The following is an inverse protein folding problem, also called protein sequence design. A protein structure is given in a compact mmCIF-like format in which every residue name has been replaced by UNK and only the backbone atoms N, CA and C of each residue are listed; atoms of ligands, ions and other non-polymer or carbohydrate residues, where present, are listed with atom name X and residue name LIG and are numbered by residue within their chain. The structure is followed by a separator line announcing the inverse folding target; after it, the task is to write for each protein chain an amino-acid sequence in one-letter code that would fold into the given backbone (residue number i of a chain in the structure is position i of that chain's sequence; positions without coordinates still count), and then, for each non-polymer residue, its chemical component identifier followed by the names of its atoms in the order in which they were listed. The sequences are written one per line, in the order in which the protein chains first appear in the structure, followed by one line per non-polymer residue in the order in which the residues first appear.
data_IF_605740776321
#
_entry.id   IF_605740776321
#
_cell.length_a   1.000
_cell.length_b   1.000
_cell.length_c   1.000
_cell.angle_alpha   90.00
_cell.angle_beta   90.00
_cell.angle_gamma   90.00
#
_symmetry.space_group_name_H-M   'P 1'
#
loop_
_entity.id
_entity.type
_entity.pdbx_description
1 polymer ?
#
# COMPACT_ATOMS: atom_id res chain seq x y z
N UNK A 1 -23.47 -0.12 -33.97
CA UNK A 1 -24.16 -0.04 -32.59
C UNK A 1 -23.78 -1.25 -32.00
N UNK A 2 -23.08 -2.60 -32.32
CA UNK A 2 -22.97 -3.77 -31.34
C UNK A 2 -21.62 -4.12 -31.09
N UNK A 3 -20.85 -3.19 -32.12
CA UNK A 3 -19.37 -3.43 -31.57
C UNK A 3 -19.07 -2.73 -29.92
N UNK A 4 -18.78 -1.36 -29.77
CA UNK A 4 -19.53 -0.92 -28.35
C UNK A 4 -19.37 -1.54 -27.43
N UNK A 5 -20.62 -2.37 -27.32
CA UNK A 5 -21.61 -3.50 -26.15
C UNK A 5 -20.52 -4.00 -26.20
N UNK A 6 -19.58 -4.80 -26.73
CA UNK A 6 -18.99 -6.11 -26.70
C UNK A 6 -18.00 -5.95 -26.18
N UNK A 7 -16.99 -4.31 -26.71
CA UNK A 7 -15.69 -3.82 -25.79
C UNK A 7 -16.14 -3.72 -24.27
N UNK A 8 -16.93 -2.96 -24.31
CA UNK A 8 -17.31 -2.64 -22.48
C UNK A 8 -17.63 -4.00 -21.71
N UNK A 9 -18.41 -5.16 -22.30
CA UNK A 9 -17.87 -7.03 -21.62
C UNK A 9 -16.48 -6.75 -21.26
N UNK A 10 -16.07 -7.36 -22.63
CA UNK A 10 -14.28 -7.24 -22.29
C UNK A 10 -13.75 -6.63 -21.42
N UNK A 11 -13.45 -5.17 -20.84
CA UNK A 11 -13.13 -4.59 -20.03
C UNK A 11 -13.75 -4.75 -18.89
N UNK A 12 -14.58 -5.11 -18.85
CA UNK A 12 -15.58 -5.18 -17.24
C UNK A 12 -14.45 -6.61 -16.82
N UNK A 13 -15.19 -7.28 -17.86
CA UNK A 13 -13.95 -9.10 -17.84
C UNK A 13 -12.28 -8.76 -17.40
N UNK A 14 -11.90 -7.87 -17.54
CA UNK A 14 -10.22 -8.09 -17.70
C UNK A 14 -10.39 -7.05 -16.10
N UNK A 15 -11.25 -6.20 -16.12
CA UNK A 15 -10.91 -5.45 -14.36
C UNK A 15 -11.42 -6.88 -13.75
N UNK A 16 -12.19 -7.00 -13.38
CA UNK A 16 -12.63 -8.42 -12.75
C UNK A 16 -11.67 -9.82 -12.28
N UNK A 17 -10.68 -9.39 -13.10
CA UNK A 17 -10.03 -11.29 -14.01
C UNK A 17 -8.47 -10.36 -13.11
N UNK A 18 -8.18 -8.66 -13.17
CA UNK A 18 -7.44 -8.13 -12.40
C UNK A 18 -7.49 -8.18 -10.85
N UNK A 19 -8.68 -8.31 -10.12
CA UNK A 19 -9.16 -8.05 -8.78
C UNK A 19 -8.56 -9.80 -8.49
N UNK A 20 -9.22 -10.33 -9.34
CA UNK A 20 -9.27 -11.94 -8.78
C UNK A 20 -7.55 -12.15 -8.68
N UNK A 21 -6.95 -11.36 -8.99
CA UNK A 21 -5.70 -11.72 -9.26
C UNK A 21 -4.90 -13.14 -10.44
N UNK A 22 -6.17 -13.38 -11.28
CA UNK A 22 -5.86 -14.39 -12.52
C UNK A 22 -5.10 -13.89 -13.59
N UNK A 23 -3.52 -13.79 -13.53
CA UNK A 23 -3.21 -13.21 -14.32
C UNK A 23 -3.20 -13.61 -16.11
N UNK A 24 -3.00 -14.72 -15.72
CA UNK A 24 -3.25 -15.76 -17.27
C UNK A 24 -4.63 -15.37 -18.21
N UNK A 25 -5.80 -15.23 -17.32
CA UNK A 25 -6.83 -14.48 -17.91
C UNK A 25 -6.94 -13.25 -18.34
N UNK A 26 -6.05 -12.40 -17.79
CA UNK A 26 -6.11 -10.56 -17.63
C UNK A 26 -5.10 -10.92 -19.35
N UNK A 27 -4.11 -11.76 -19.59
CA UNK A 27 -3.26 -11.68 -20.62
C UNK A 27 -3.99 -12.12 -21.96
N UNK A 28 -4.57 -13.29 -21.76
CA UNK A 28 -5.56 -14.08 -22.66
C UNK A 28 -6.93 -12.85 -23.24
N UNK A 29 -7.23 -12.50 -22.51
CA UNK A 29 -8.21 -11.07 -22.74
C UNK A 29 -7.68 -10.05 -23.08
N UNK A 30 -6.46 -9.30 -22.76
CA UNK A 30 -5.19 -8.42 -23.38
C UNK A 30 -5.22 -8.40 -24.42
N UNK A 31 -4.86 -9.92 -25.07
CA UNK A 31 -4.56 -10.35 -26.45
C UNK A 31 -5.63 -9.97 -27.29
N UNK A 32 -7.07 -10.64 -27.00
CA UNK A 32 -8.20 -10.29 -27.61
C UNK A 32 -8.90 -8.92 -28.08
N UNK A 33 -8.08 -7.89 -26.75
CA UNK A 33 -8.52 -6.92 -27.03
C UNK A 33 -7.89 -5.80 -27.69
N UNK A 34 -6.50 -6.55 -28.13
CA UNK A 34 -5.33 -5.86 -29.12
C UNK A 34 -5.74 -6.41 -30.52
N UNK A 35 -6.17 -7.59 -30.61
CA UNK A 35 -6.86 -8.20 -32.05
C UNK A 35 -8.01 -7.70 -32.52
N UNK A 36 -8.97 -7.21 -31.40
CA UNK A 36 -9.94 -6.67 -32.25
C UNK A 36 -10.46 -5.21 -32.19
N UNK A 37 -9.49 -4.30 -31.50
CA UNK A 37 -9.47 -2.53 -31.82
C UNK A 37 -8.02 -2.29 -31.40
N UNK A 38 -7.18 -1.78 -32.81
CA UNK A 38 -5.90 -1.66 -32.92
C UNK A 38 -5.84 -0.28 -32.26
N UNK A 39 -6.98 0.56 -31.80
CA UNK A 39 -7.00 1.84 -30.80
C UNK A 39 -6.72 1.76 -29.30
N UNK A 40 -6.55 0.05 -29.43
CA UNK A 40 -6.56 -0.29 -27.80
C UNK A 40 -5.36 -0.74 -27.82
N UNK A 41 -4.35 -0.93 -28.44
CA UNK A 41 -3.07 -1.40 -28.51
C UNK A 41 -2.34 -1.28 -27.38
N UNK A 42 -1.96 -0.05 -26.71
CA UNK A 42 -1.53 0.70 -26.03
C UNK A 42 -1.66 0.03 -24.48
N UNK A 43 -3.24 0.27 -24.79
CA UNK A 43 -3.74 -0.55 -23.43
C UNK A 43 -3.34 -2.19 -23.11
N UNK A 44 -3.88 -2.94 -24.01
CA UNK A 44 -3.52 -3.83 -24.28
C UNK A 44 -2.33 -4.64 -23.96
N UNK A 45 -0.65 -3.97 -24.75
CA UNK A 45 0.03 -3.97 -24.37
C UNK A 45 0.92 -3.69 -22.99
N UNK A 46 -0.19 -2.55 -21.95
CA UNK A 46 0.18 -1.94 -20.64
C UNK A 46 -0.52 -3.85 -19.76
N UNK A 47 -1.47 -4.24 -19.76
CA UNK A 47 -2.45 -4.85 -19.21
C UNK A 47 -1.31 -6.71 -19.42
N UNK A 48 -0.38 -7.05 -20.51
CA UNK A 48 0.12 -7.71 -21.03
C UNK A 48 1.44 -7.93 -20.04
N UNK A 49 1.85 -6.47 -19.95
CA UNK A 49 3.34 -5.74 -19.37
C UNK A 49 2.57 -6.35 -17.66
N UNK A 50 1.55 -5.66 -17.64
CA UNK A 50 1.28 -6.02 -15.76
C UNK A 50 1.10 -7.41 -15.56
N UNK A 51 -0.06 -8.56 -16.38
CA UNK A 51 0.36 -9.60 -16.21
C UNK A 51 1.19 -10.64 -15.66
N UNK A 52 1.89 -9.88 -17.11
CA UNK A 52 3.56 -11.06 -17.03
C UNK A 52 4.61 -10.90 -15.88
N UNK A 53 4.08 -9.12 -15.46
CA UNK A 53 4.76 -8.94 -14.20
C UNK A 53 4.61 -9.80 -12.65
N UNK A 54 3.09 -9.69 -12.78
CA UNK A 54 2.45 -9.91 -11.36
C UNK A 54 2.68 -11.39 -10.98
N UNK A 55 2.23 -12.25 -12.62
CA UNK A 55 2.59 -13.72 -12.41
C UNK A 55 3.55 -14.03 -12.35
N UNK A 56 4.75 -13.51 -12.17
CA UNK A 56 6.08 -13.64 -12.05
C UNK A 56 6.51 -13.46 -10.95
N UNK A 57 6.29 -12.21 -10.33
CA UNK A 57 6.20 -11.96 -8.56
C UNK A 57 5.38 -12.60 -7.61
N UNK A 58 4.39 -13.17 -8.10
CA UNK A 58 3.43 -14.22 -7.45
C UNK A 58 4.86 -15.56 -7.15
N UNK A 59 5.02 -15.86 -8.16
CA UNK A 59 6.20 -17.45 -8.62
C UNK A 59 7.42 -16.82 -7.40
N UNK A 60 8.18 -15.71 -7.93
CA UNK A 60 9.42 -15.34 -7.81
C UNK A 60 9.19 -14.04 -6.80
N UNK A 61 8.91 -13.94 -5.17
CA UNK A 61 8.91 -12.74 -4.87
C UNK A 61 10.34 -11.87 -5.16
N UNK A 62 9.74 -10.38 -4.88
CA UNK A 62 11.00 -9.83 -4.78
C UNK A 62 12.12 -9.62 -3.81
N UNK A 63 12.57 -10.32 -3.36
CA UNK A 63 14.37 -10.51 -2.76
C UNK A 63 15.11 -10.79 -3.54
N UNK A 64 16.45 -10.74 -2.30
CA UNK A 64 17.42 -10.66 -3.04
C UNK A 64 17.87 -11.55 -3.34
N UNK A 65 17.32 -12.84 -3.70
CA UNK A 65 17.52 -14.25 -3.50
C UNK A 65 17.04 -14.59 -4.95
N UNK A 66 15.86 -13.53 -5.60
CA UNK A 66 15.35 -13.92 -7.05
C UNK A 66 15.65 -13.02 -7.57
N UNK A 67 17.08 -11.96 -7.96
CA UNK A 67 17.23 -10.90 -8.52
C UNK A 67 17.75 -11.58 -9.88
N UNK A 68 18.47 -12.35 -9.84
CA UNK A 68 19.19 -13.32 -10.97
C UNK A 68 17.93 -13.89 -11.49
N UNK A 69 16.54 -14.42 -11.58
CA UNK A 69 15.84 -15.06 -12.02
C UNK A 69 14.79 -13.54 -12.62
N UNK A 70 15.04 -12.69 -11.62
CA UNK A 70 13.90 -11.50 -12.28
C UNK A 70 14.57 -10.89 -13.20
N UNK A 71 16.15 -10.89 -13.89
CA UNK A 71 16.75 -10.26 -15.11
C UNK A 71 16.62 -10.96 -16.12
N UNK A 72 16.62 -12.35 -15.65
CA UNK A 72 15.80 -13.12 -17.46
C UNK A 72 14.73 -13.35 -17.48
N UNK A 73 13.95 -13.37 -16.09
CA UNK A 73 12.37 -13.77 -16.21
C UNK A 73 11.43 -12.23 -16.55
N UNK A 74 11.92 -11.13 -16.17
CA UNK A 74 11.05 -9.85 -16.10
C UNK A 74 10.98 -9.24 -17.59
N UNK A 75 12.26 -9.68 -18.70
CA UNK A 75 12.57 -9.39 -19.83
C UNK A 75 10.97 -8.71 -20.76
N UNK A 76 10.14 -9.46 -20.72
CA UNK A 76 9.31 -9.56 -21.44
C UNK A 76 8.70 -8.88 -21.44
N UNK A 77 8.25 -8.63 -19.74
CA UNK A 77 7.08 -7.86 -19.08
C UNK A 77 7.59 -6.25 -18.77
N UNK A 78 9.29 -6.17 -19.20
CA UNK A 78 9.84 -5.05 -19.15
C UNK A 78 9.54 -4.18 -20.78
N UNK A 79 9.77 -5.34 -21.52
CA UNK A 79 9.47 -4.30 -23.29
C UNK A 79 7.99 -4.28 -23.25
N UNK A 80 6.79 -5.11 -23.03
CA UNK A 80 5.52 -3.92 -22.86
C UNK A 80 5.35 -2.73 -21.98
N UNK A 81 6.14 -2.91 -20.82
CA UNK A 81 5.22 -1.52 -20.09
C UNK A 81 6.42 -0.41 -20.63
N UNK A 82 7.71 -0.29 -20.84
CA UNK A 82 8.48 0.49 -21.70
C UNK A 82 7.51 1.18 -22.90
N UNK A 83 7.59 0.39 -23.66
CA UNK A 83 6.27 0.43 -24.86
C UNK A 83 4.96 1.62 -24.76
N UNK A 84 4.60 1.39 -23.30
CA UNK A 84 3.60 2.13 -22.50
C UNK A 84 3.86 3.74 -21.92
N UNK A 85 5.24 3.45 -21.18
CA UNK A 85 5.79 4.95 -20.67
C UNK A 85 6.55 5.56 -21.87
N UNK A 86 5.19 5.91 -23.06
CA UNK A 86 5.86 6.77 -23.76
C UNK A 86 4.31 7.83 -24.13
N UNK A 87 4.69 8.91 -25.13
CA UNK A 87 3.63 9.66 -25.34
C UNK A 87 2.58 9.01 -25.89
N UNK A 88 2.74 7.80 -26.76
CA UNK A 88 1.45 7.50 -26.91
C UNK A 88 0.39 6.35 -25.62
N UNK A 89 1.23 5.92 -25.22
CA UNK A 89 0.37 5.40 -23.79
C UNK A 89 0.00 6.72 -22.49
N UNK A 90 0.87 8.00 -23.02
CA UNK A 90 0.34 9.00 -22.26
C UNK A 90 -1.50 9.54 -22.76
N UNK A 91 -1.68 9.01 -24.02
CA UNK A 91 -2.97 8.91 -24.76
C UNK A 91 -4.33 8.19 -24.06
N UNK A 92 -3.15 7.23 -24.17
CA UNK A 92 -4.03 5.81 -23.35
C UNK A 92 -4.70 5.73 -22.27
N UNK A 93 -3.98 6.94 -21.19
CA UNK A 93 -4.45 7.07 -19.68
C UNK A 93 -3.12 5.72 -18.51
N UNK A 94 -2.26 5.33 -19.15
CA UNK A 94 -1.12 4.41 -18.62
C UNK A 94 -0.19 4.79 -18.32
N UNK A 95 0.59 5.75 -18.69
CA UNK A 95 1.71 6.56 -18.38
C UNK A 95 1.78 6.62 -17.07
N UNK A 96 0.95 6.83 -16.36
CA UNK A 96 1.61 6.82 -14.27
C UNK A 96 1.07 5.26 -14.04
N UNK A 97 0.92 4.68 -14.41
CA UNK A 97 0.47 3.21 -13.59
C UNK A 97 1.89 2.08 -14.62
N UNK A 98 2.15 2.31 -16.08
CA UNK A 98 3.53 1.98 -16.18
C UNK A 98 4.75 2.44 -15.75
N UNK A 99 4.86 3.69 -15.51
CA UNK A 99 6.15 4.13 -14.33
C UNK A 99 6.12 3.70 -13.28
N UNK A 100 4.71 3.52 -12.61
CA UNK A 100 5.00 2.77 -10.94
C UNK A 100 5.20 1.56 -11.27
N UNK A 101 4.41 0.86 -12.37
CA UNK A 101 5.23 -1.05 -12.70
C UNK A 101 6.65 -1.09 -12.92
N UNK A 102 7.17 -0.52 -13.82
CA UNK A 102 8.61 -0.28 -14.24
C UNK A 102 9.47 0.00 -12.75
N UNK A 103 8.93 0.83 -12.13
CA UNK A 103 9.48 1.09 -10.70
C UNK A 103 9.75 0.05 -9.62
N UNK A 104 8.28 -0.98 -9.75
CA UNK A 104 8.14 -2.50 -8.79
C UNK A 104 9.08 -3.43 -10.02
N UNK A 105 9.08 -3.02 -11.49
CA UNK A 105 9.66 -4.10 -11.71
C UNK A 105 11.65 -3.63 -12.12
N UNK A 106 12.07 -3.25 -12.17
CA UNK A 106 13.06 -2.52 -11.53
C UNK A 106 13.60 -2.93 -10.44
N UNK A 107 12.81 -2.71 -9.23
CA UNK A 107 13.32 -2.99 -8.13
C UNK A 107 13.66 -4.51 -7.73
N UNK A 108 12.52 -5.24 -8.84
CA UNK A 108 12.86 -6.87 -8.58
C UNK A 108 13.77 -7.25 -9.15
N UNK A 109 14.41 -6.32 -10.27
CA UNK A 109 15.91 -7.05 -10.88
C UNK A 109 16.90 -6.30 -10.13
N UNK A 110 17.00 -6.03 -8.85
CA UNK A 110 17.84 -5.22 -8.25
C UNK A 110 19.08 -3.65 -8.85
N UNK A 111 17.62 -3.02 -10.18
CA UNK A 111 18.28 -2.02 -10.34
C UNK A 111 17.38 -1.04 -9.81
N UNK A 112 18.43 -0.39 -8.45
CA UNK A 112 17.62 0.02 -7.53
C UNK A 112 17.72 2.18 -7.89
N UNK A 113 18.57 2.75 -8.25
CA UNK A 113 18.65 3.54 -8.99
C UNK A 113 17.61 3.77 -9.87
N UNK A 114 17.70 3.02 -11.07
CA UNK A 114 16.53 2.91 -12.16
C UNK A 114 15.11 3.19 -11.61
N UNK A 115 14.43 2.44 -10.11
CA UNK A 115 13.25 2.23 -10.01
C UNK A 115 13.54 3.43 -8.98
N UNK A 116 14.23 4.22 -8.35
CA UNK A 116 13.81 5.78 -7.88
C UNK A 116 13.71 6.95 -8.97
N UNK A 117 14.54 6.73 -10.24
CA UNK A 117 14.03 7.48 -11.62
C UNK A 117 12.33 7.28 -12.01
N UNK A 118 12.14 5.68 -12.26
CA UNK A 118 10.85 5.86 -12.49
C UNK A 118 9.94 6.63 -11.53
N UNK A 119 10.20 6.25 -10.43
CA UNK A 119 9.03 7.11 -9.42
C UNK A 119 9.16 8.62 -9.20
N UNK A 120 10.91 9.05 -9.73
CA UNK A 120 10.62 11.07 -9.95
C UNK A 120 9.85 10.83 -11.02
N UNK A 121 10.26 10.38 -12.21
CA UNK A 121 9.59 10.57 -13.45
C UNK A 121 7.76 10.35 -13.35
N UNK A 122 6.98 9.18 -12.08
CA UNK A 122 5.59 8.91 -12.11
C UNK A 122 5.44 10.34 -10.89
N UNK A 123 6.09 11.32 -10.58
CA UNK A 123 5.92 12.01 -9.75
C UNK A 123 5.31 11.89 -8.05
N UNK A 124 5.44 10.71 -8.07
CA UNK A 124 4.67 10.01 -7.13
C UNK A 124 4.68 10.87 -5.51
N UNK A 125 5.37 11.80 -5.41
CA UNK A 125 5.12 12.94 -3.88
C UNK A 125 4.65 13.78 -4.42
N UNK A 126 3.83 13.97 -5.53
CA UNK A 126 3.02 15.19 -6.29
C UNK A 126 1.73 14.42 -5.99
N UNK A 127 1.23 13.49 -6.20
CA UNK A 127 -0.23 12.59 -5.89
C UNK A 127 -0.80 13.45 -5.00
N UNK A 128 -2.17 13.71 -5.63
CA UNK A 128 -3.22 14.79 -4.91
C UNK A 128 -4.01 13.51 -4.26
N UNK A 129 -4.29 13.45 -2.78
CA UNK A 129 -5.16 12.80 -1.88
C UNK A 129 -6.20 12.38 -2.67
N UNK A 130 -6.59 11.45 -3.35
CA UNK A 130 -8.36 11.69 -3.95
C UNK A 130 -8.76 10.22 -3.87
N UNK A 131 -10.05 9.79 -3.31
CA UNK A 131 -10.30 8.40 -3.30
C UNK A 131 -9.71 7.60 -4.67
N UNK A 132 -9.17 6.40 -4.30
CA UNK A 132 -8.83 5.57 -5.34
C UNK A 132 -9.27 4.06 -5.54
N UNK A 133 -9.99 3.08 -7.05
CA UNK A 133 -9.61 2.10 -6.53
C UNK A 133 -9.26 1.04 -5.71
N UNK A 134 -9.33 -0.29 -5.37
CA UNK A 134 -8.79 -0.81 -4.68
C UNK A 134 -7.48 -1.49 -5.07
N UNK A 135 -7.45 -1.77 -6.26
CA UNK A 135 -6.30 -2.22 -7.19
C UNK A 135 -5.19 -0.56 -6.58
N UNK A 136 -6.08 0.31 -7.33
CA UNK A 136 -4.88 1.59 -7.61
C UNK A 136 -4.55 2.11 -6.10
N UNK A 137 -4.93 1.46 -4.74
CA UNK A 137 -4.20 1.43 -3.67
C UNK A 137 -3.55 0.65 -3.03
N UNK A 138 -3.80 -0.42 -3.68
CA UNK A 138 -2.17 -1.34 -3.72
C UNK A 138 -0.73 -0.68 -4.61
N UNK A 139 -1.17 -0.36 -5.99
CA UNK A 139 0.16 -0.16 -6.64
C UNK A 139 0.62 1.03 -5.88
N UNK A 140 -0.58 2.03 -5.73
CA UNK A 140 0.10 3.26 -5.25
C UNK A 140 0.95 2.63 -3.22
N UNK A 141 0.48 2.05 -2.46
CA UNK A 141 1.19 1.72 -1.68
C UNK A 141 2.99 0.85 -2.07
N UNK A 142 2.48 -0.17 -2.66
CA UNK A 142 3.76 -0.87 -3.62
C UNK A 142 4.68 0.31 -3.73
N UNK A 143 4.00 1.24 -4.40
CA UNK A 143 5.49 2.11 -5.12
C UNK A 143 5.97 2.81 -4.23
N UNK A 144 5.10 3.66 -3.10
CA UNK A 144 5.92 4.46 -1.77
C UNK A 144 6.60 3.24 -1.18
N UNK A 145 6.71 1.80 -0.59
CA UNK A 145 6.80 0.64 -0.36
C UNK A 145 8.27 0.54 -0.52
N UNK A 146 8.26 0.39 -2.12
CA UNK A 146 9.31 0.43 -2.87
C UNK A 146 10.61 1.32 -3.23
N UNK A 147 9.92 2.47 -2.96
CA UNK A 147 11.16 4.10 -3.18
C UNK A 147 11.45 4.32 -2.03
N UNK A 148 10.51 3.74 -0.67
CA UNK A 148 11.13 3.50 0.46
C UNK A 148 12.37 2.44 0.74
N UNK A 149 12.43 1.49 -0.11
CA UNK A 149 13.17 0.35 0.32
C UNK A 149 14.22 0.77 -0.58
N UNK A 150 14.07 1.05 -1.71
CA UNK A 150 15.35 1.52 -2.82
C UNK A 150 15.84 2.33 -2.06
N UNK A 151 15.69 3.74 -1.10
CA UNK A 151 16.15 4.73 -0.61
C UNK A 151 17.18 3.86 0.08
N UNK A 152 16.54 3.00 1.26
CA UNK A 152 17.46 2.18 2.15
C UNK A 152 18.87 1.42 1.77
N UNK A 153 18.92 1.36 0.41
CA UNK A 153 20.08 0.65 -0.53
C UNK A 153 20.67 1.22 -1.28
N UNK A 154 20.16 2.73 -1.67
CA UNK A 154 21.00 3.86 -2.21
C UNK A 154 21.11 5.08 -0.88
N UNK A 155 22.38 5.18 -0.45
CA UNK A 155 22.28 6.47 0.13
C UNK A 155 22.76 7.36 -0.69
N UNK A 156 22.52 8.84 -0.07
CA UNK A 156 22.88 10.29 -0.95
C UNK A 156 24.37 10.29 -0.85
N UNK A 157 24.70 10.46 -2.32
CA UNK A 157 26.29 10.69 -2.81
C UNK A 157 27.56 12.01 -1.71
N UNK A 158 26.32 12.96 -1.41
CA UNK A 158 26.81 14.12 0.03
C UNK A 158 26.54 13.62 1.14
N UNK A 159 28.06 13.53 1.82
CA UNK A 159 28.18 13.65 3.36
C UNK A 159 27.49 14.53 4.30
N UNK A 160 26.67 15.75 3.78
CA UNK A 160 26.33 16.93 4.34
C UNK A 160 24.83 16.55 5.17
N UNK A 161 25.32 16.74 6.25
CA UNK A 161 23.99 16.25 7.67
C UNK A 161 22.85 16.73 7.21
N UNK A 162 22.93 18.23 6.30
CA UNK A 162 21.39 18.51 5.95
C UNK A 162 20.77 17.63 5.08
N UNK A 163 21.09 16.66 3.76
CA UNK A 163 20.94 16.12 3.01
C UNK A 163 20.90 14.56 3.48
N UNK A 164 21.63 14.35 4.28
CA UNK A 164 21.51 13.09 5.18
C UNK A 164 20.25 12.96 6.27
N UNK A 165 19.68 14.62 6.52
CA UNK A 165 18.33 14.58 7.21
C UNK A 165 17.22 14.47 6.24
N UNK A 166 17.31 14.99 4.83
CA UNK A 166 16.26 15.10 3.97
C UNK A 166 16.10 13.98 3.60
N UNK A 167 17.15 13.42 2.90
CA UNK A 167 16.85 11.63 3.20
C UNK A 167 16.39 10.89 3.67
N UNK A 168 17.01 10.99 5.12
CA UNK A 168 16.32 10.12 6.18
C UNK A 168 14.77 10.56 6.33
N UNK A 169 14.22 11.59 6.41
CA UNK A 169 12.77 12.57 6.06
C UNK A 169 11.82 11.88 5.54
N UNK A 170 12.47 11.69 3.76
CA UNK A 170 11.99 11.04 2.74
C UNK A 170 11.80 9.73 2.53
N UNK A 171 12.54 8.81 3.44
CA UNK A 171 12.76 7.73 3.32
C UNK A 171 11.33 7.02 4.40
N UNK A 172 11.68 7.93 5.73
CA UNK A 172 10.16 7.68 7.00
C UNK A 172 9.21 7.77 5.83
N UNK A 173 8.97 8.89 5.31
CA UNK A 173 7.80 9.07 4.73
C UNK A 173 6.93 8.13 4.25
N UNK A 174 8.07 8.26 2.68
CA UNK A 174 7.41 6.99 2.31
C UNK A 174 6.75 5.48 2.61
N UNK A 175 7.24 4.57 4.33
CA UNK A 175 7.29 3.94 4.97
C UNK A 175 5.87 4.08 5.52
N UNK A 176 5.83 5.60 5.52
CA UNK A 176 4.34 5.77 6.72
C UNK A 176 3.05 5.60 5.55
N UNK A 177 3.45 6.57 4.48
CA UNK A 177 2.30 6.76 3.46
C UNK A 177 1.98 5.20 3.00
N UNK A 178 3.28 4.29 2.87
CA UNK A 178 2.68 3.04 2.06
C UNK A 178 1.69 2.26 3.40
N UNK A 179 2.65 2.51 4.26
CA UNK A 179 1.53 1.47 5.82
C UNK A 179 -0.11 2.01 5.87
N UNK A 180 -0.29 3.42 5.73
CA UNK A 180 -1.50 3.88 6.11
C UNK A 180 -2.20 3.32 4.18
N UNK A 181 -1.73 3.77 3.02
CA UNK A 181 -2.35 2.88 1.75
C UNK A 181 -2.63 1.46 1.95
N UNK A 182 -1.52 0.81 2.54
CA UNK A 182 -1.60 -0.68 2.90
C UNK A 182 -3.02 -1.18 3.87
N UNK A 183 -3.22 -0.25 4.83
CA UNK A 183 -4.00 -0.90 5.58
C UNK A 183 -5.48 -0.10 5.29
N UNK A 184 -5.43 0.79 4.58
CA UNK A 184 -6.97 1.15 4.02
C UNK A 184 -7.28 0.41 2.54
N UNK A 185 -6.71 -0.20 1.86
CA UNK A 185 -5.90 -1.46 1.20
C UNK A 185 -6.69 -2.59 1.61
N UNK A 186 -6.18 -3.20 2.76
CA UNK A 186 -6.97 -4.16 3.06
C UNK A 186 -8.15 -3.93 4.22
N UNK A 187 -8.55 -2.78 4.27
CA UNK A 187 -10.24 -2.83 4.96
C UNK A 187 -11.05 -2.72 3.53
N UNK A 188 -10.65 -2.28 2.73
CA UNK A 188 -11.13 -1.98 1.53
C UNK A 188 -12.13 -3.49 0.37
N UNK A 189 -10.52 -4.51 1.16
CA UNK A 189 -10.40 -5.75 0.79
C UNK A 189 -11.75 -6.59 1.16
N UNK A 190 -11.43 -6.55 2.40
CA UNK A 190 -12.51 -7.06 3.62
C UNK A 190 -13.98 -6.97 2.71
N UNK A 191 -14.38 -5.65 2.76
CA UNK A 191 -15.64 -5.00 2.32
C UNK A 191 -16.12 -5.61 1.30
N UNK A 192 -15.35 -5.44 0.23
CA UNK A 192 -15.12 -6.35 -1.12
C UNK A 192 -16.19 -7.94 -0.97
N UNK A 193 -15.47 -8.40 0.12
CA UNK A 193 -15.44 -9.97 0.57
C UNK A 193 -17.32 -10.13 1.10
N UNK A 194 -17.36 -8.94 2.10
CA UNK A 194 -18.23 -9.28 2.57
C UNK A 194 -19.92 -9.06 1.88
N UNK A 195 -19.11 -8.07 1.04
CA UNK A 195 -20.75 -7.40 -0.25
C UNK A 195 -21.03 -8.89 -1.32
N UNK A 196 -19.48 -9.68 -1.47
CA UNK A 196 -19.95 -10.70 -2.25
C UNK A 196 -20.53 -12.09 -1.86
N UNK A 197 -20.25 -12.20 0.03
CA UNK A 197 -20.81 -13.25 0.24
C UNK A 197 -22.37 -12.66 0.58
N UNK A 198 -23.30 -11.79 0.96
CA UNK A 198 -24.50 -11.52 1.27
C UNK A 198 -25.60 -11.45 -0.62
N UNK A 199 -24.70 -11.82 -1.33
CA UNK A 199 -25.56 -11.95 -2.22
C UNK A 199 -25.89 -13.24 -2.91
N UNK A 200 -25.04 -14.24 -2.33
CA UNK A 200 -25.29 -15.97 -2.18
C UNK A 200 -26.40 -16.67 -1.20
N UNK A 201 -26.36 -15.82 0.08
CA UNK A 201 -26.95 -16.24 1.12
C UNK A 201 -28.41 -15.91 0.98
N UNK A 202 -29.39 -15.86 -0.23
CA UNK A 202 -30.90 -16.77 -0.48
C UNK A 202 -30.58 -18.08 0.09
N UNK A 203 -30.51 -18.40 1.72
CA UNK A 203 -31.27 -19.67 2.34
C UNK A 203 -30.61 -21.52 2.13
N UNK A 204 -29.00 -20.67 2.74
CA UNK A 204 -28.65 -21.95 3.41
C UNK A 204 -27.82 -21.66 4.48
N UNK A 205 -27.82 -22.76 6.00
CA UNK A 205 -27.00 -22.51 6.82
C UNK A 205 -26.03 -23.47 6.59
N UNK A 206 -25.34 -23.50 5.91
CA UNK A 206 -23.86 -24.49 5.57
C UNK A 206 -23.00 -24.04 6.83
N UNK A 207 -22.14 -24.32 7.48
CA UNK A 207 -21.15 -23.54 7.66
C UNK A 207 -20.18 -23.19 6.80
N UNK A 208 -19.26 -22.20 7.03
CA UNK A 208 -18.66 -21.75 6.11
C UNK A 208 -17.26 -21.60 5.86
N UNK A 209 -16.79 -22.72 4.83
CA UNK A 209 -15.26 -22.86 4.96
C UNK A 209 -14.26 -21.75 5.79
N UNK A 210 -13.18 -22.00 6.38
CA UNK A 210 -12.41 -20.72 7.32
C UNK A 210 -11.70 -20.29 5.63
N UNK A 211 -12.16 -18.81 5.97
CA UNK A 211 -11.43 -17.89 5.00
C UNK A 211 -10.08 -18.25 4.31
N UNK A 212 -9.65 -18.43 3.36
CA UNK A 212 -8.01 -18.61 3.64
C UNK A 212 -7.31 -17.20 4.06
N UNK A 213 -6.61 -17.37 4.93
CA UNK A 213 -5.83 -16.35 5.36
C UNK A 213 -5.38 -15.90 4.17
N UNK A 214 -5.56 -14.64 3.92
CA UNK A 214 -4.73 -13.34 2.85
C UNK A 214 -3.64 -12.98 3.25
N UNK A 215 -2.66 -14.04 2.57
CA UNK A 215 -1.42 -13.62 2.60
C UNK A 215 -0.89 -11.90 2.37
N UNK A 216 -0.73 -10.99 3.23
CA UNK A 216 -0.27 -9.72 2.86
C UNK A 216 1.09 -9.92 1.94
N UNK A 217 1.30 -9.45 0.90
CA UNK A 217 2.22 -9.42 0.10
C UNK A 217 3.68 -9.31 0.78
N UNK A 218 4.60 -10.05 0.58
CA UNK A 218 5.79 -9.24 1.18
C UNK A 218 6.54 -8.08 1.25
N UNK A 219 6.42 -7.57 0.16
CA UNK A 219 6.33 -5.92 -0.21
C UNK A 219 5.73 -5.15 0.87
N UNK A 220 4.40 -5.69 1.14
CA UNK A 220 3.29 -4.79 2.11
C UNK A 220 3.20 -5.33 3.38
N UNK A 221 3.99 -6.20 3.81
CA UNK A 221 3.97 -6.89 5.60
C UNK A 221 5.65 -5.72 6.08
N UNK A 222 6.18 -6.13 4.57
CA UNK A 222 7.49 -5.03 5.44
C UNK A 222 7.91 -3.88 5.62
N UNK A 223 6.75 -3.33 4.82
CA UNK A 223 6.42 -1.57 5.03
C UNK A 223 5.70 -1.46 6.58
N UNK A 224 5.16 -2.50 6.67
CA UNK A 224 4.17 -1.93 8.04
C UNK A 224 4.87 -2.28 9.30
N UNK A 225 6.04 -3.03 9.21
CA UNK A 225 6.68 -2.94 10.50
C UNK A 225 7.93 -1.69 10.06
N UNK A 226 8.28 -1.10 9.50
CA UNK A 226 9.33 -0.48 8.69
C UNK A 226 9.65 0.75 9.19
N UNK A 227 8.19 1.61 9.52
CA UNK A 227 7.98 2.72 9.77
C UNK A 227 8.19 2.96 11.43
N UNK A 228 7.99 1.92 12.33
CA UNK A 228 8.07 2.54 13.82
C UNK A 228 9.66 2.49 14.05
N UNK A 229 10.22 0.93 13.46
CA UNK A 229 11.63 0.57 13.76
C UNK A 229 12.68 2.29 13.19
N UNK A 230 12.27 2.76 12.00
CA UNK A 230 13.47 3.57 11.53
C UNK A 230 13.38 4.66 12.49
N UNK A 231 11.98 4.91 13.01
CA UNK A 231 11.97 6.39 14.10
C UNK A 231 12.60 5.79 15.26
N UNK A 232 12.91 4.58 15.91
CA UNK A 232 13.75 3.74 17.07
C UNK A 232 14.69 4.20 16.67
N UNK A 233 15.39 3.21 15.71
CA UNK A 233 16.67 3.46 15.00
C UNK A 233 17.16 4.86 14.85
N UNK A 234 16.15 5.96 14.78
CA UNK A 234 16.76 7.59 14.65
C UNK A 234 16.90 8.42 15.66
N UNK A 235 15.91 7.28 17.33
CA UNK A 235 15.80 7.95 18.17
C UNK A 235 14.72 8.83 18.70
N UNK A 236 13.87 8.64 17.61
CA UNK A 236 12.25 9.62 17.75
C UNK A 236 11.28 8.59 18.11
N UNK A 237 11.72 8.39 19.57
CA UNK A 237 10.58 7.49 20.37
C UNK A 237 9.13 7.72 20.32
N UNK A 238 9.33 8.92 20.10
CA UNK A 238 7.50 9.45 20.60
C UNK A 238 6.96 9.21 19.00
N UNK A 239 7.55 9.47 18.11
CA UNK A 239 6.65 9.20 16.79
C UNK A 239 6.79 7.89 16.51
N UNK A 240 7.86 6.99 16.98
CA UNK A 240 7.55 5.37 16.70
C UNK A 240 6.34 4.83 17.54
N UNK A 241 6.28 5.87 18.66
CA UNK A 241 4.70 5.47 19.98
C UNK A 241 3.63 6.17 18.96
N UNK A 242 3.70 6.91 18.46
CA UNK A 242 2.58 7.59 17.52
C UNK A 242 2.31 7.02 16.57
N UNK A 243 3.51 6.25 15.87
CA UNK A 243 3.19 5.23 14.55
C UNK A 243 2.30 4.47 15.18
N UNK A 244 2.89 3.87 16.27
CA UNK A 244 2.66 2.48 16.58
C UNK A 244 0.83 2.25 16.77
N UNK A 245 1.11 3.85 17.36
CA UNK A 245 -0.67 3.94 17.53
C UNK A 245 -1.88 4.01 16.58
N UNK A 246 -1.38 4.87 15.65
CA UNK A 246 -2.09 5.30 14.14
C UNK A 246 -2.57 3.82 13.91
N UNK A 247 -1.38 2.94 13.97
CA UNK A 247 -1.68 1.92 12.90
C UNK A 247 -2.37 1.05 14.10
N UNK A 248 -2.47 0.69 15.09
CA UNK A 248 -3.46 -0.05 16.28
C UNK A 248 -4.66 0.85 16.22
N UNK A 249 -4.89 1.98 15.67
CA UNK A 249 -6.35 2.65 16.00
C UNK A 249 -6.95 2.32 14.95
N UNK A 250 -6.36 1.92 13.86
CA UNK A 250 -6.81 1.29 12.70
C UNK A 250 -8.15 0.24 12.73
N UNK A 251 -9.27 0.32 12.13
CA UNK A 251 -10.17 -0.45 12.16
C UNK A 251 -9.18 -2.20 11.57
N UNK A 252 -9.30 -3.16 12.60
CA UNK A 252 -8.67 -4.08 11.67
C UNK A 252 -9.67 -5.27 10.95
N UNK A 253 -8.54 -5.57 9.49
CA UNK A 253 -9.03 -6.86 8.74
C UNK A 253 -9.06 -7.58 8.59
N UNK A 254 -9.09 -8.87 8.67
CA UNK A 254 -8.86 -10.79 8.62
C UNK A 254 -7.39 -10.69 8.05
N UNK A 255 -6.62 -9.66 7.40
CA UNK A 255 -4.96 -10.05 6.84
C UNK A 255 -4.66 -9.41 7.70
N UNK A 256 -4.56 -8.40 8.67
CA UNK A 256 -4.05 -7.47 9.79
C UNK A 256 -3.72 -8.25 11.56
N UNK A 257 -4.83 -9.58 11.65
CA UNK A 257 -4.54 -9.92 13.09
C UNK A 257 -3.33 -10.38 13.50
N UNK A 258 -2.39 -11.19 12.41
CA UNK A 258 -1.23 -11.47 13.22
C UNK A 258 -0.12 -10.93 13.44
N UNK A 259 -0.46 -9.03 12.29
CA UNK A 259 0.37 -8.59 12.62
C UNK A 259 0.00 -7.24 13.77
N UNK A 260 -1.34 -6.97 14.12
CA UNK A 260 -1.30 -6.24 15.55
C UNK A 260 -1.02 -6.83 16.65
N UNK A 261 -0.99 -8.02 16.59
CA UNK A 261 -0.28 -8.93 17.47
C UNK A 261 1.05 -9.23 18.00
N UNK A 262 1.86 -8.36 16.82
CA UNK A 262 3.27 -8.05 16.72
C UNK A 262 3.37 -6.61 17.27
N UNK A 263 2.71 -5.80 16.50
CA UNK A 263 2.96 -4.41 16.98
C UNK A 263 2.40 -3.74 18.54
N UNK A 264 1.52 -4.68 18.49
CA UNK A 264 0.64 -4.51 20.35
C UNK A 264 1.73 -4.55 21.53
N UNK A 265 2.49 -5.86 21.20
CA UNK A 265 3.63 -6.20 21.37
C UNK A 265 5.28 -5.53 21.72
N UNK A 266 4.92 -5.15 20.56
CA UNK A 266 6.53 -4.10 20.05
C UNK A 266 5.98 -2.79 21.00
N UNK A 267 5.06 -1.70 20.62
CA UNK A 267 4.46 -1.02 21.39
C UNK A 267 4.57 -0.99 22.72
N UNK A 268 4.25 -2.71 23.53
CA UNK A 268 4.35 -2.45 24.91
C UNK A 268 5.84 -2.48 25.76
N UNK A 269 6.66 -3.15 24.76
CA UNK A 269 8.00 -2.68 24.72
C UNK A 269 8.56 -2.14 25.04
N UNK A 270 8.08 -1.28 23.90
CA UNK A 270 8.67 0.38 23.81
C UNK A 270 8.42 1.36 24.94
N UNK A 271 6.84 1.02 25.39
CA UNK A 271 6.41 2.06 26.08
C UNK A 271 7.62 1.38 28.06
N UNK A 272 7.40 0.35 28.00
CA UNK A 272 8.18 -0.47 29.10
C UNK A 272 9.30 -0.37 29.26
N UNK A 273 10.15 0.08 28.04
CA UNK A 273 11.86 0.23 28.38
C UNK A 273 12.13 1.50 27.84
N UNK A 274 11.28 2.51 27.29
CA UNK A 274 11.64 4.04 26.63
C UNK A 274 10.84 5.33 26.96
N UNK A 275 9.98 4.81 27.48
CA UNK A 275 8.95 6.20 28.11
C UNK A 275 8.82 5.68 29.48
N UNK A 276 9.23 6.96 29.80
CA UNK A 276 9.05 7.29 31.70
C UNK A 276 7.59 8.00 31.44
N UNK A 277 6.66 7.76 32.94
CA UNK A 277 5.85 8.30 32.85
C UNK A 277 5.45 10.07 33.05
N UNK A 278 7.17 10.45 33.02
CA UNK A 278 6.75 12.41 32.46
C UNK A 278 7.21 12.60 31.12
N UNK A 279 6.84 11.38 30.70
CA UNK A 279 7.19 11.58 28.96
C UNK A 279 5.99 11.56 28.14
N UNK A 280 5.24 10.67 28.89
CA UNK A 280 4.54 9.81 28.26
C UNK A 280 3.02 10.65 27.91
N UNK A 281 2.41 10.39 26.63
CA UNK A 281 1.10 10.93 25.89
C UNK A 281 0.67 10.12 25.86
N UNK A 282 -0.34 11.01 26.09
CA UNK A 282 -2.29 9.81 26.02
C UNK A 282 -2.21 9.59 24.40
N UNK A 283 -2.85 8.69 24.23
CA UNK A 283 -3.46 8.15 23.06
C UNK A 283 -4.04 9.92 22.52
N UNK A 284 -3.93 10.50 21.26
CA UNK A 284 -5.19 10.95 20.86
C UNK A 284 -6.79 10.00 20.89
N UNK A 285 -7.81 11.13 21.37
CA UNK A 285 -9.11 10.72 20.97
C UNK A 285 -9.78 11.54 20.05
N UNK A 286 -9.71 9.89 18.59
CA UNK A 286 -10.68 10.24 17.29
C UNK A 286 -11.53 11.46 17.51
N UNK A 287 -11.12 12.64 17.30
CA UNK A 287 -11.94 13.74 17.03
C UNK A 287 -11.36 14.77 18.29
N UNK A 288 -9.88 14.49 18.52
CA UNK A 288 -9.48 15.56 19.53
C UNK A 288 -8.43 16.02 18.48
N UNK A 289 -8.45 17.09 17.69
CA UNK A 289 -8.00 17.76 16.84
C UNK A 289 -7.45 19.24 17.91
N UNK A 290 -7.63 19.49 18.87
CA UNK A 290 -7.33 20.09 19.89
C UNK A 290 -6.38 21.16 19.16
N UNK A 291 -6.75 22.41 19.00
CA UNK A 291 -6.96 23.92 18.76
C UNK A 291 -5.54 24.00 19.62
N UNK A 292 -4.91 23.99 19.57
CA UNK A 292 -3.30 24.91 19.45
C UNK A 292 -2.34 25.48 18.29
N UNK A 293 -3.25 27.32 18.23
CA UNK A 293 -2.67 27.65 17.31
C UNK A 293 -3.09 27.74 16.27
N UNK A 294 -4.51 27.74 15.51
CA UNK A 294 -5.05 28.37 13.81
C UNK A 294 -5.80 29.23 14.67
N UNK A 295 -5.72 30.32 14.29
CA UNK A 295 -7.00 31.38 14.49
C UNK A 295 -7.39 31.34 12.87
N UNK A 296 -9.00 31.66 12.84
CA UNK A 296 -9.78 31.88 11.89
C UNK A 296 -9.99 30.85 10.93
N UNK A 297 -10.87 30.30 10.66
CA UNK A 297 -11.86 30.19 9.99
C UNK A 297 -13.24 28.77 9.77
N UNK A 298 -14.49 29.41 9.83
CA UNK A 298 -15.26 28.66 9.77
C UNK A 298 -16.15 28.31 8.97
N UNK A 299 -15.64 26.35 8.62
CA UNK A 299 -16.09 25.33 8.01
C UNK A 299 -15.43 24.08 8.23
N UNK A 300 -16.06 23.08 8.00
CA UNK A 300 -15.70 21.24 8.10
C UNK A 300 -14.83 20.59 8.78
N UNK A 301 -16.12 19.71 9.81
CA UNK A 301 -15.27 18.48 10.10
C UNK A 301 -13.76 18.03 8.99
N UNK A 302 -12.79 17.99 8.96
CA UNK A 302 -11.46 17.51 9.27
C UNK A 302 -11.88 16.35 8.98
N UNK A 303 -12.27 15.73 7.38
CA UNK A 303 -12.52 14.99 6.68
C UNK A 303 -10.78 14.23 6.56
N UNK A 304 -10.42 13.50 7.43
CA UNK A 304 -8.61 12.55 7.20
C UNK A 304 -8.73 12.10 5.95
N UNK A 305 -7.47 12.72 5.05
CA UNK A 305 -6.97 12.31 4.08
C UNK A 305 -7.43 10.71 3.32
N UNK A 306 -8.24 10.96 2.60
CA UNK A 306 -8.96 9.84 1.92
C UNK A 306 -7.84 8.61 1.56
N UNK A 307 -6.46 9.04 1.74
CA UNK A 307 -5.20 8.00 1.92
C UNK A 307 -4.83 7.23 3.81
N UNK A 308 -5.45 8.01 4.31
CA UNK A 308 -5.49 7.23 6.03
C UNK A 308 -6.72 6.12 6.10
N UNK A 309 -6.78 5.04 6.50
CA UNK A 309 -7.22 3.53 7.04
C UNK A 309 -8.19 4.06 8.30
N UNK A 310 -9.21 3.88 8.04
CA UNK A 310 -10.54 3.98 9.01
C UNK A 310 -10.17 3.27 10.06
N UNK A 311 -10.57 4.50 11.11
CA UNK A 311 -10.11 3.97 12.98
C UNK A 311 -11.38 4.17 13.41
N UNK A 312 -11.12 3.39 14.80
CA UNK A 312 -11.85 2.56 15.83
C UNK A 312 -12.62 4.23 16.07
N UNK A 313 -14.11 4.13 16.32
CA UNK A 313 -14.68 5.93 16.48
C UNK A 313 -15.86 5.07 17.35
N UNK A 314 -16.19 6.00 18.21
CA UNK A 314 -17.40 5.22 19.27
C UNK A 314 -16.97 6.20 20.66
N UNK A 315 -18.24 6.41 21.30
CA UNK A 315 -18.77 7.58 22.27
C UNK A 315 -17.96 6.82 23.50
N UNK A 316 -17.97 5.38 23.99
CA UNK A 316 -17.49 4.86 24.97
C UNK A 316 -16.33 3.93 24.45
N UNK A 317 -15.22 4.15 23.53
CA UNK A 317 -13.98 3.40 23.90
C UNK A 317 -13.17 3.61 25.10
N UNK A 318 -12.50 3.08 25.43
CA UNK A 318 -11.65 3.00 26.83
C UNK A 318 -10.18 3.50 26.13
N UNK A 319 -9.46 4.57 26.57
CA UNK A 319 -8.87 4.95 26.10
C UNK A 319 -7.82 5.49 27.18
N UNK A 320 -6.50 4.97 27.27
CA UNK A 320 -5.67 4.86 28.26
C UNK A 320 -5.16 6.05 28.94
N UNK A 321 -5.01 6.31 30.18
CA UNK A 321 -4.85 7.73 30.82
C UNK A 321 -2.97 7.93 31.09
N UNK A 322 -2.72 6.68 31.36
CA UNK A 322 -1.49 6.44 31.58
C UNK A 322 -0.72 5.29 30.84
N UNK A 323 0.38 5.20 31.01
CA UNK A 323 1.47 4.22 30.62
C UNK A 323 1.07 2.54 30.81
N UNK A 324 0.44 2.15 32.51
CA UNK A 324 0.60 1.42 32.54
C UNK A 324 -0.85 0.73 32.05
N UNK A 325 -2.27 1.86 32.15
CA UNK A 325 -3.22 1.62 31.63
C UNK A 325 -3.27 0.59 29.94
N UNK A 326 -1.86 1.89 28.87
CA UNK A 326 -1.99 1.31 27.37
C UNK A 326 -1.17 -0.08 27.74
N UNK A 327 -0.04 -0.08 28.67
CA UNK A 327 0.91 -1.43 28.45
C UNK A 327 -0.28 -2.87 28.91
N UNK A 328 -1.05 -2.39 29.52
CA UNK A 328 -2.26 -3.56 30.06
C UNK A 328 -2.99 -3.56 29.24
N UNK A 329 -3.86 -2.56 28.27
CA UNK A 329 -4.48 -2.97 27.29
C UNK A 329 -3.62 -3.51 26.13
N UNK A 330 -2.65 -3.45 25.38
CA UNK A 330 -1.97 -4.26 24.50
C UNK A 330 -1.81 -5.83 24.77
N UNK A 331 -1.12 -5.64 26.12
CA UNK A 331 -0.97 -6.84 26.11
C UNK A 331 -1.68 -8.18 26.90
N UNK A 332 -3.19 -7.25 26.43
CA UNK A 332 -4.32 -8.16 26.64
C UNK A 332 -5.24 -8.14 25.55
N UNK A 333 -4.70 -7.56 24.19
CA UNK A 333 -5.15 -7.99 23.10
C UNK A 333 -4.28 -8.96 22.40
N UNK A 334 -5.56 -9.95 22.07
CA UNK A 334 -5.33 -11.73 21.35
C UNK A 334 -5.93 -11.64 20.20
#
# INVERSE_FOLDING_TARGET
MAGKGRSYRLETEIEKSREESNWKRVIDLAEQLKSRAPDFEHLANFLIGEGKLESFLEEFPPVDANISKARTGLTEAKRYLLSTASEQGKKAGVILDSNLLLGKLHYAMGMYEESLNYYNQAELQSFTEKQLPSRSLRIVAESYAIKGMCLEKVRPSSSSKYKQAEWDEQRVKCFEVAGDLTLLYLQEQDKLQQQQTTTINTGSYSPQPPNPERQIGPVLETVLQRAPILHIQTGKLQSAVTRYRTMLSAVESSATQSLRLTLTRQLAEVLLRGVSGTVYSCPEKAGDTTASNKKLTQTTQTADSPWKPRKYTGINLFIPRNENEEIILLLLIR
#
